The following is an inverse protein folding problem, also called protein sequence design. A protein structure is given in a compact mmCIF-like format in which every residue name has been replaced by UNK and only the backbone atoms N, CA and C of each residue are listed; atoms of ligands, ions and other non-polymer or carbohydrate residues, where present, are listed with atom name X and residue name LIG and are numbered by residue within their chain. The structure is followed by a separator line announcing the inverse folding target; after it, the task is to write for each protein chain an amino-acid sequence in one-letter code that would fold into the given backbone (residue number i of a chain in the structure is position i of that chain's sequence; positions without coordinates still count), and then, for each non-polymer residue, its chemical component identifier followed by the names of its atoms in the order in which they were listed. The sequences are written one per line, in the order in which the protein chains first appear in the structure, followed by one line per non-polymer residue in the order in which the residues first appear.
data_IF_179822740707
#
_entry.id   IF_179822740707
#
_cell.length_a   1.000
_cell.length_b   1.000
_cell.length_c   1.000
_cell.angle_alpha   90.00
_cell.angle_beta   90.00
_cell.angle_gamma   90.00
#
_symmetry.space_group_name_H-M   'P 1'
#
loop_
_entity.id
_entity.type
_entity.pdbx_description
1 polymer ?
#
# COMPACT_ATOMS: atom_id res chain seq x y z
N UNK A 1 26.14 2.89 -6.56
CA UNK A 1 24.76 2.79 -6.98
C UNK A 1 24.06 2.96 -6.51
N UNK A 2 23.68 2.92 -6.45
CA UNK A 2 22.64 2.67 -6.02
C UNK A 2 21.24 3.19 -6.89
N UNK A 3 20.86 3.27 -7.22
CA UNK A 3 19.90 3.64 -7.78
C UNK A 3 18.53 3.81 -7.11
N UNK A 4 17.58 4.15 -6.92
CA UNK A 4 16.64 4.79 -6.17
C UNK A 4 15.63 4.38 -6.88
N UNK A 5 14.51 3.19 -7.01
CA UNK A 5 13.39 2.95 -7.97
C UNK A 5 12.84 3.76 -7.23
N UNK A 6 11.95 5.03 -8.08
CA UNK A 6 11.22 5.97 -7.88
C UNK A 6 9.58 4.98 -8.30
N UNK A 7 8.70 4.48 -6.88
CA UNK A 7 8.02 3.68 -6.90
C UNK A 7 6.70 4.80 -7.87
N UNK A 8 6.26 4.82 -8.64
CA UNK A 8 5.40 5.80 -9.25
C UNK A 8 3.55 4.47 -8.58
N UNK A 9 3.12 5.37 -7.41
CA UNK A 9 1.68 5.22 -7.50
C UNK A 9 1.26 5.14 -8.56
N UNK A 10 0.70 3.67 -9.01
CA UNK A 10 -0.94 3.06 -9.92
C UNK A 10 -2.21 3.62 -8.95
N UNK A 11 -3.17 3.94 -10.20
CA UNK A 11 -4.41 4.19 -9.91
C UNK A 11 -4.87 2.77 -8.84
N UNK A 12 -5.15 3.37 -7.94
CA UNK A 12 -5.76 2.46 -6.73
C UNK A 12 -7.69 2.76 -7.74
N UNK A 13 -7.74 1.17 -7.70
CA UNK A 13 -9.14 1.21 -8.09
C UNK A 13 -9.83 0.88 -7.16
N UNK A 14 -10.26 2.10 -6.15
CA UNK A 14 -10.91 1.89 -4.75
C UNK A 14 -12.36 2.76 -4.97
N UNK A 15 -13.70 2.02 -4.94
CA UNK A 15 -14.32 2.50 -4.86
C UNK A 15 -14.58 2.68 -2.93
N UNK A 16 -14.55 3.37 -2.50
CA UNK A 16 -14.58 3.27 -0.89
C UNK A 16 -16.25 3.88 -0.77
N UNK A 17 -17.33 3.06 -0.29
CA UNK A 17 -18.53 3.50 0.41
C UNK A 17 -18.19 4.27 1.65
N UNK A 18 -18.72 5.19 2.32
CA UNK A 18 -18.65 6.02 3.84
C UNK A 18 -18.59 5.33 4.47
N UNK A 19 -19.05 3.71 4.62
CA UNK A 19 -19.39 2.88 6.10
C UNK A 19 -18.10 1.82 5.86
N UNK A 20 -18.29 1.50 7.29
CA UNK A 20 -17.18 0.32 7.66
C UNK A 20 -17.72 -0.69 6.73
N UNK A 21 -16.63 -1.76 6.32
CA UNK A 21 -17.14 -3.23 5.67
C UNK A 21 -15.66 -3.43 5.32
N UNK A 22 -15.96 -4.71 4.04
CA UNK A 22 -15.20 -5.46 3.48
C UNK A 22 -15.04 -5.34 2.20
N UNK A 23 -13.58 -4.64 1.87
CA UNK A 23 -13.13 -4.29 0.60
C UNK A 23 -12.28 -5.32 -0.21
N UNK A 24 -12.08 -5.12 -1.48
CA UNK A 24 -11.23 -6.02 -2.55
C UNK A 24 -10.34 -4.49 -2.95
N UNK A 25 -9.02 -4.26 -2.60
CA UNK A 25 -8.24 -3.51 -3.15
C UNK A 25 -7.41 -4.20 -3.97
N UNK A 26 -6.97 -3.60 -5.39
CA UNK A 26 -5.90 -3.96 -6.52
C UNK A 26 -5.38 -3.27 -7.16
N UNK A 27 -4.00 -2.34 -6.55
CA UNK A 27 -3.02 -2.02 -6.97
C UNK A 27 -1.83 -2.53 -7.46
N UNK A 28 -1.37 -1.40 -8.70
CA UNK A 28 -0.03 -1.91 -9.58
C UNK A 28 1.31 -1.05 -9.71
N UNK A 29 2.31 -1.41 -9.13
CA UNK A 29 2.85 -0.36 -8.78
C UNK A 29 4.33 -0.86 -9.79
N UNK A 30 4.39 0.22 -10.42
CA UNK A 30 5.51 -0.27 -11.12
C UNK A 30 6.79 0.92 -10.65
N UNK A 31 8.03 0.16 -11.30
CA UNK A 31 9.41 0.81 -10.99
C UNK A 31 10.31 1.42 -11.90
N UNK A 32 10.73 2.45 -11.21
CA UNK A 32 12.03 3.14 -12.42
C UNK A 32 13.01 3.44 -11.75
N UNK A 33 14.21 3.32 -12.62
CA UNK A 33 15.48 4.16 -12.21
C UNK A 33 15.59 5.15 -13.65
N UNK A 34 15.46 6.67 -13.17
CA UNK A 34 15.39 7.20 -13.88
C UNK A 34 14.11 6.63 -15.21
N UNK A 35 14.75 6.85 -16.69
CA UNK A 35 13.74 6.44 -17.63
C UNK A 35 13.79 4.67 -17.97
N UNK A 36 14.20 3.84 -16.81
CA UNK A 36 14.44 2.44 -17.04
C UNK A 36 13.65 2.03 -16.21
N UNK A 37 12.81 1.07 -16.86
CA UNK A 37 11.52 0.07 -16.04
C UNK A 37 12.34 -0.48 -15.19
N UNK A 38 12.12 -1.19 -13.85
CA UNK A 38 12.71 -1.93 -13.04
C UNK A 38 11.47 -3.13 -12.47
N UNK A 39 10.53 -2.70 -12.48
CA UNK A 39 10.01 -3.80 -12.55
C UNK A 39 8.46 -3.84 -11.72
N UNK A 40 7.73 -4.09 -11.85
CA UNK A 40 6.20 -4.44 -11.35
C UNK A 40 5.36 -5.33 -9.98
N UNK A 41 5.00 -4.62 -9.20
CA UNK A 41 4.30 -5.12 -8.29
C UNK A 41 2.54 -5.31 -8.80
N UNK A 42 1.97 -6.25 -8.32
CA UNK A 42 0.77 -6.20 -8.32
C UNK A 42 0.67 -6.69 -6.93
N UNK A 43 -0.43 -6.00 -6.38
CA UNK A 43 -1.38 -6.26 -5.23
C UNK A 43 -2.72 -6.63 -5.41
N UNK A 44 -2.93 -7.88 -4.40
CA UNK A 44 -4.46 -8.25 -4.67
C UNK A 44 -4.98 -8.31 -3.34
N UNK A 45 -5.74 -7.31 -2.28
CA UNK A 45 -5.46 -7.54 -1.27
C UNK A 45 -7.35 -7.65 -0.49
N UNK A 46 -7.70 -8.14 0.35
CA UNK A 46 -9.26 -7.93 0.86
C UNK A 46 -8.92 -7.21 2.17
N UNK A 47 -9.91 -6.57 2.64
CA UNK A 47 -9.48 -5.79 3.76
C UNK A 47 -11.05 -5.14 4.42
N UNK A 48 -10.77 -4.90 5.31
CA UNK A 48 -11.72 -3.84 6.16
C UNK A 48 -12.15 -2.93 6.31
N UNK A 49 -12.34 -1.94 6.63
CA UNK A 49 -12.01 -0.72 6.67
C UNK A 49 -13.61 0.37 7.68
N UNK A 50 -13.16 0.71 8.61
CA UNK A 50 -14.16 1.68 9.36
C UNK A 50 -13.81 2.76 10.04
N UNK A 51 -14.63 3.52 10.92
CA UNK A 51 -14.60 4.36 11.77
C UNK A 51 -15.57 4.54 12.87
N UNK A 52 -14.50 4.81 13.48
CA UNK A 52 -14.60 4.92 15.14
C UNK A 52 -14.93 6.77 15.81
N UNK A 53 -16.00 7.33 15.62
CA UNK A 53 -15.38 8.66 15.71
C UNK A 53 -14.56 9.60 15.26
N UNK A 54 -13.91 10.21 15.49
CA UNK A 54 -12.97 10.69 14.48
C UNK A 54 -11.33 9.90 14.03
N UNK A 55 -11.71 8.67 14.44
CA UNK A 55 -10.74 7.54 13.75
C UNK A 55 -10.70 6.84 12.72
N UNK A 56 -10.62 7.14 11.48
CA UNK A 56 -10.74 6.16 10.19
C UNK A 56 -9.66 4.85 10.53
N UNK A 57 -9.67 3.80 10.42
CA UNK A 57 -8.92 2.95 10.12
C UNK A 57 -9.43 1.47 8.94
N UNK A 58 -8.42 0.80 8.57
CA UNK A 58 -8.32 0.05 7.62
C UNK A 58 -7.05 -1.32 7.95
N UNK A 59 -7.24 -2.16 7.68
CA UNK A 59 -6.74 -3.59 7.16
C UNK A 59 -7.00 -4.61 5.94
N UNK A 60 -5.98 -4.66 5.87
CA UNK A 60 -5.85 -5.45 4.69
C UNK A 60 -4.40 -6.84 4.22
N UNK A 61 -4.93 -7.40 3.46
CA UNK A 61 -3.86 -8.58 3.48
C UNK A 61 -3.92 -8.93 1.94
N UNK A 62 -3.06 -9.80 1.64
CA UNK A 62 -3.00 -11.05 0.00
C UNK A 62 -2.01 -11.10 -0.62
N UNK A 63 -2.08 -11.54 -1.63
CA UNK A 63 -1.16 -11.49 -2.74
C UNK A 63 -0.42 -10.55 -3.23
N UNK A 64 0.97 -10.53 -3.30
CA UNK A 64 1.57 -9.32 -3.97
C UNK A 64 2.27 -10.29 -4.94
N UNK A 65 2.09 -9.97 -6.25
CA UNK A 65 3.20 -10.52 -7.69
C UNK A 65 3.99 -9.27 -8.18
N UNK A 66 5.29 -10.04 -7.65
CA UNK A 66 6.26 -9.18 -8.78
C UNK A 66 7.27 -9.90 -9.73
N UNK A 67 7.32 -8.70 -10.59
CA UNK A 67 7.65 -9.46 -11.86
C UNK A 67 9.09 -8.09 -11.62
N UNK A 68 10.46 -8.87 -11.91
CA UNK A 68 11.25 -7.70 -12.16
C UNK A 68 12.02 -7.36 -13.69
N UNK A 69 11.95 -6.53 -14.41
CA UNK A 69 12.70 -6.16 -15.31
C UNK A 69 13.68 -7.35 -15.71
N UNK A 70 13.79 -8.44 -16.82
CA UNK A 70 14.45 -8.86 -17.05
C UNK A 70 15.16 -10.39 -16.48
N UNK A 71 14.18 -10.31 -15.97
CA UNK A 71 13.75 -11.16 -14.92
C UNK A 71 12.55 -12.26 -15.56
N UNK A 72 12.97 -13.78 -15.67
CA UNK A 72 11.63 -14.39 -16.15
C UNK A 72 10.85 -14.82 -15.01
N UNK A 73 9.97 -15.14 -14.97
CA UNK A 73 9.06 -15.54 -13.73
C UNK A 73 8.20 -14.16 -12.93
N UNK A 74 7.84 -14.51 -12.26
CA UNK A 74 7.06 -13.85 -10.90
C UNK A 74 7.00 -14.30 -9.84
N UNK A 75 7.27 -13.76 -9.04
CA UNK A 75 7.58 -13.93 -7.39
C UNK A 75 6.24 -13.57 -6.93
N UNK A 76 5.65 -14.54 -5.53
CA UNK A 76 4.39 -14.43 -5.19
C UNK A 76 4.76 -14.53 -3.71
N UNK A 77 4.38 -13.26 -3.33
CA UNK A 77 4.81 -13.09 -1.79
C UNK A 77 3.03 -13.05 -1.00
N UNK A 78 3.62 -12.94 0.35
CA UNK A 78 2.01 -12.11 1.23
C UNK A 78 2.23 -11.01 1.62
N UNK A 79 1.66 -10.15 1.28
CA UNK A 79 1.91 -8.77 1.52
C UNK A 79 0.27 -8.09 2.66
N UNK A 80 0.58 -7.09 3.70
CA UNK A 80 -0.62 -6.71 4.13
C UNK A 80 -0.24 -4.83 4.74
N UNK A 81 -1.52 -4.33 5.27
CA UNK A 81 -1.50 -3.20 5.80
C UNK A 81 -2.36 -2.81 6.84
N UNK A 82 -1.92 -1.89 7.62
CA UNK A 82 -3.21 -1.96 8.42
C UNK A 82 -2.69 -0.35 8.34
N UNK A 83 -3.87 0.89 9.39
CA UNK A 83 -3.47 2.16 8.97
C UNK A 83 -4.31 2.76 9.98
N UNK A 84 -4.65 4.08 9.64
CA UNK A 84 -5.58 4.94 10.30
C UNK A 84 -5.58 6.27 9.76
N UNK A 85 -6.31 7.00 10.27
CA UNK A 85 -6.03 8.78 10.24
C UNK A 85 -6.89 9.14 11.41
N UNK A 86 -6.29 9.86 12.36
CA UNK A 86 -7.15 10.36 13.38
C UNK A 86 -7.52 12.34 12.69
N UNK A 87 -8.65 12.71 13.02
CA UNK A 87 -9.09 13.59 12.21
C UNK A 87 -8.90 14.50 13.54
N UNK A 88 -8.28 15.37 13.88
CA UNK A 88 -8.25 16.16 14.71
C UNK A 88 -9.42 17.37 14.53
N UNK A 89 -9.30 18.03 13.51
CA UNK A 89 -10.37 18.79 13.00
C UNK A 89 -11.19 18.24 11.58
N UNK A 90 -12.03 19.02 10.78
CA UNK A 90 -12.42 19.17 9.70
C UNK A 90 -11.86 19.39 8.88
N UNK A 91 -10.73 19.94 9.10
CA UNK A 91 -9.16 20.68 7.99
C UNK A 91 -7.74 19.97 8.01
N UNK A 92 -7.69 19.08 8.94
CA UNK A 92 -6.85 18.73 9.54
C UNK A 92 -6.76 17.35 10.33
N UNK A 93 -5.50 16.30 9.72
CA UNK A 93 -5.96 14.92 10.43
C UNK A 93 -3.91 14.16 10.10
N UNK A 94 -3.93 13.49 11.07
CA UNK A 94 -3.11 12.97 11.64
C UNK A 94 -3.21 11.34 11.09
N UNK A 95 -2.32 10.86 10.22
CA UNK A 95 -2.19 9.42 10.00
C UNK A 95 -1.20 8.58 9.96
N UNK A 96 -1.46 7.00 9.88
CA UNK A 96 -0.29 6.55 9.63
C UNK A 96 -0.44 4.84 9.20
N UNK A 97 0.51 4.44 8.88
CA UNK A 97 0.14 3.28 8.18
C UNK A 97 1.41 2.02 8.53
N UNK A 98 1.68 1.15 8.17
CA UNK A 98 2.19 0.02 8.83
C UNK A 98 1.90 -0.77 7.70
N UNK A 99 3.09 -1.58 7.15
CA UNK A 99 2.79 -2.44 5.78
C UNK A 99 3.93 -3.49 6.06
N UNK A 100 3.67 -4.53 5.35
CA UNK A 100 4.98 -5.73 5.65
C UNK A 100 4.64 -6.39 4.66
N UNK A 101 5.74 -7.23 3.87
CA UNK A 101 5.72 -8.46 3.00
C UNK A 101 6.99 -9.32 3.48
N UNK A 102 6.03 -10.46 2.73
CA UNK A 102 7.06 -11.70 3.60
C UNK A 102 7.60 -12.19 2.34
N UNK A 103 9.25 -12.46 2.68
CA UNK A 103 9.70 -12.95 1.50
C UNK A 103 10.31 -14.15 1.31
N UNK A 104 9.32 -15.28 1.97
CA UNK A 104 9.19 -16.84 1.66
C UNK A 104 10.53 -17.10 2.48
N UNK A 105 11.62 -17.78 2.29
CA UNK A 105 12.75 -17.48 3.12
C UNK A 105 13.47 -16.58 3.41
N UNK A 106 13.21 -15.80 3.10
CA UNK A 106 14.34 -15.01 3.44
C UNK A 106 13.60 -13.78 4.02
N UNK A 107 14.30 -12.42 4.94
CA UNK A 107 13.94 -11.51 5.75
C UNK A 107 12.50 -10.85 5.30
N UNK A 108 11.41 -10.27 6.30
CA UNK A 108 10.43 -9.93 5.75
C UNK A 108 10.74 -8.72 5.74
N UNK A 109 10.01 -8.09 4.74
CA UNK A 109 10.09 -6.39 4.73
C UNK A 109 8.82 -5.73 5.20
N UNK A 110 8.96 -4.68 6.08
CA UNK A 110 8.46 -3.84 6.75
C UNK A 110 8.59 -2.15 6.20
N UNK A 111 7.40 -1.86 6.47
CA UNK A 111 7.64 -0.40 6.38
C UNK A 111 6.85 0.15 6.76
N UNK A 112 6.66 1.83 7.29
CA UNK A 112 5.83 2.74 8.50
C UNK A 112 5.73 4.18 7.52
N UNK A 113 4.63 4.56 7.72
CA UNK A 113 4.24 5.63 7.01
C UNK A 113 3.87 6.58 8.12
N UNK A 114 3.89 7.88 8.37
CA UNK A 114 3.49 8.55 9.09
C UNK A 114 3.22 9.96 8.61
N UNK A 115 2.22 10.66 8.78
CA UNK A 115 1.88 11.94 8.42
C UNK A 115 0.96 13.01 8.83
N UNK A 116 0.84 14.16 8.37
CA UNK A 116 -0.57 15.05 8.78
C UNK A 116 -1.01 15.32 7.48
N UNK A 117 -2.11 15.94 7.28
CA UNK A 117 -2.77 16.47 6.05
C UNK A 117 -3.75 17.59 6.49
N UNK A 118 -3.71 18.47 5.52
CA UNK A 118 -4.45 19.46 6.08
C UNK A 118 -5.24 20.32 4.59
N UNK A 119 -6.80 20.29 4.98
CA UNK A 119 -7.22 20.22 3.67
C UNK A 119 -7.85 22.00 3.88
N UNK A 120 -8.03 22.67 2.56
CA UNK A 120 -8.68 23.74 2.53
C UNK A 120 -9.80 24.09 2.27
#
# INVERSE_FOLDING_TARGET
MKTIALALAATTLASAPASAGVYINAEANDGYSGSDYTGRTVDVHVGYEGSIKKLDYYVQGGPAFTAVADVDGTDTELSGKLGGTFNVSQKFGVYGEFSGISNGDEDNSYGTKLGAKYTF
#
